data_IF_658457605578
#
_entry.id   IF_658457605578
#
_cell.length_a   1.000
_cell.length_b   1.000
_cell.length_c   1.000
_cell.angle_alpha   90.00
_cell.angle_beta   90.00
_cell.angle_gamma   90.00
#
_symmetry.space_group_name_H-M   'P 1'
#
loop_
_entity.id
_entity.type
_entity.pdbx_description
1 polymer ?
#
# COMPACT_ATOMS: atom_id res chain seq x y z
N UNK A 1 -4.76 11.17 -10.51
CA UNK A 1 -3.25 10.90 -9.76
C UNK A 1 -2.62 10.14 -10.96
N UNK A 2 -3.40 9.06 -11.09
CA UNK A 2 -2.54 7.81 -12.84
C UNK A 2 -2.40 8.94 -13.96
N UNK A 3 -3.78 9.46 -14.04
CA UNK A 3 -3.86 10.20 -15.11
C UNK A 3 -2.60 11.51 -15.24
N UNK A 4 -2.67 12.04 -14.12
CA UNK A 4 -1.87 13.24 -13.80
C UNK A 4 0.01 12.75 -13.51
N UNK A 5 0.14 11.78 -13.36
CA UNK A 5 1.09 10.96 -13.59
C UNK A 5 2.00 10.92 -15.04
N UNK A 6 0.26 9.88 -15.79
CA UNK A 6 0.82 9.75 -17.17
C UNK A 6 0.91 11.02 -18.13
N UNK A 7 0.26 12.14 -17.62
CA UNK A 7 0.63 13.42 -18.55
C UNK A 7 2.28 14.10 -18.37
N UNK A 8 2.24 14.47 -16.85
CA UNK A 8 3.39 14.67 -16.34
C UNK A 8 4.66 14.14 -17.76
N UNK A 9 4.41 12.55 -17.63
CA UNK A 9 6.04 11.95 -18.14
C UNK A 9 5.45 11.48 -19.70
N UNK A 10 4.70 12.20 -19.82
CA UNK A 10 4.43 12.16 -21.56
C UNK A 10 5.02 13.44 -21.87
N UNK A 11 4.75 14.74 -21.46
CA UNK A 11 4.97 16.14 -21.27
C UNK A 11 6.87 16.07 -21.48
N UNK A 12 7.24 15.23 -20.19
CA UNK A 12 8.65 15.23 -20.01
C UNK A 12 9.36 14.04 -21.53
N UNK A 13 8.85 13.39 -22.44
CA UNK A 13 9.34 12.76 -23.33
C UNK A 13 9.50 11.18 -23.08
N UNK A 14 8.81 10.72 -21.89
CA UNK A 14 9.17 9.49 -21.12
C UNK A 14 8.40 8.95 -22.21
N UNK A 15 9.09 7.79 -22.48
CA UNK A 15 7.81 6.67 -23.03
C UNK A 15 6.42 5.89 -22.40
N UNK A 16 5.59 5.18 -22.28
CA UNK A 16 4.77 4.88 -21.35
C UNK A 16 5.08 3.09 -20.93
N UNK A 17 6.38 3.15 -22.20
CA UNK A 17 6.64 1.52 -22.13
C UNK A 17 7.70 1.14 -21.05
N UNK A 18 8.72 2.42 -20.56
CA UNK A 18 9.40 2.97 -19.63
C UNK A 18 8.81 2.95 -18.31
N UNK A 19 7.68 3.31 -18.28
CA UNK A 19 6.73 3.57 -17.18
C UNK A 19 5.58 2.34 -16.54
N UNK A 20 5.52 1.38 -17.45
CA UNK A 20 4.52 0.32 -17.01
C UNK A 20 4.99 -0.34 -15.49
N UNK A 21 5.92 -0.23 -14.95
CA UNK A 21 6.36 -0.39 -13.60
C UNK A 21 5.26 0.76 -12.63
N UNK A 22 5.53 1.51 -12.89
CA UNK A 22 4.96 2.80 -12.07
C UNK A 22 3.45 2.72 -11.72
N UNK A 23 3.00 2.56 -13.17
CA UNK A 23 1.63 3.42 -13.62
C UNK A 23 0.69 1.27 -12.79
N UNK A 24 1.27 0.39 -13.26
CA UNK A 24 0.72 -0.97 -12.60
C UNK A 24 0.90 -1.22 -11.04
N UNK A 25 1.94 -0.25 -10.71
CA UNK A 25 1.95 -0.20 -8.90
C UNK A 25 1.12 0.56 -8.26
N UNK A 26 0.62 1.80 -9.54
CA UNK A 26 0.24 2.89 -8.65
C UNK A 26 -1.49 2.14 -8.92
N UNK A 27 -1.47 1.50 -10.14
CA UNK A 27 -3.08 1.36 -10.38
C UNK A 27 -3.53 0.40 -9.02
N UNK A 28 -2.75 -0.85 -8.69
CA UNK A 28 -2.72 -1.94 -7.94
C UNK A 28 -2.97 -1.37 -6.85
N UNK A 29 -2.62 -0.16 -6.41
CA UNK A 29 -2.34 0.54 -4.59
C UNK A 29 -3.26 0.94 -4.67
N UNK A 30 -3.91 1.97 -5.77
CA UNK A 30 -5.71 2.21 -5.61
C UNK A 30 -6.53 1.43 -5.44
N UNK A 31 -6.42 0.40 -6.38
CA UNK A 31 -7.42 -0.94 -5.84
C UNK A 31 -7.84 -1.46 -4.52
N UNK A 32 -6.57 -1.12 -4.31
CA UNK A 32 -6.37 -1.61 -2.61
C UNK A 32 -6.99 -1.07 -1.95
N UNK A 33 -6.36 0.47 -1.99
CA UNK A 33 -6.57 1.31 -1.44
C UNK A 33 -8.65 1.54 -1.41
N UNK A 34 -9.09 1.15 -2.36
CA UNK A 34 -10.55 1.84 -2.97
C UNK A 34 -11.10 0.63 -2.05
N UNK A 35 -10.87 -0.90 -1.76
CA UNK A 35 -10.98 -1.84 -1.46
C UNK A 35 -11.36 -1.38 0.31
N UNK A 36 -10.03 -1.60 0.69
CA UNK A 36 -9.88 -0.70 2.31
C UNK A 36 -10.51 0.42 2.61
N UNK A 37 -10.82 1.30 2.28
CA UNK A 37 -12.03 2.56 2.34
C UNK A 37 -13.26 2.26 2.41
N UNK A 38 -13.69 1.88 1.19
CA UNK A 38 -15.45 1.38 0.88
C UNK A 38 -15.70 0.72 1.46
N UNK A 39 -15.06 -0.62 1.63
CA UNK A 39 -15.76 -2.26 1.74
C UNK A 39 -15.29 -2.63 2.73
N UNK A 40 -13.93 -2.66 3.39
CA UNK A 40 -13.38 -2.95 5.05
C UNK A 40 -14.10 -2.52 5.71
N UNK A 41 -14.84 -3.27 6.69
CA UNK A 41 -15.86 -3.40 7.93
C UNK A 41 -15.14 -2.77 8.86
N UNK A 42 -15.18 -1.53 9.47
CA UNK A 42 -14.54 -1.26 11.02
C UNK A 42 -14.30 -1.70 12.24
N UNK A 43 -15.74 -2.48 12.13
CA UNK A 43 -15.85 -3.24 13.53
C UNK A 43 -15.90 -5.10 13.09
N UNK A 44 -15.16 -5.88 13.62
CA UNK A 44 -14.91 -6.99 13.82
C UNK A 44 -16.22 -7.69 14.58
N UNK A 45 -16.74 -8.76 14.43
CA UNK A 45 -18.07 -9.21 15.04
C UNK A 45 -16.76 -9.67 16.85
N UNK A 46 -17.40 -9.49 17.14
CA UNK A 46 -16.94 -9.56 18.85
C UNK A 46 -16.53 -10.70 19.55
N UNK A 47 -16.44 -12.56 18.89
CA UNK A 47 -15.46 -13.13 18.64
C UNK A 47 -14.13 -12.81 18.67
N UNK A 48 -13.92 -11.99 17.69
CA UNK A 48 -12.45 -11.49 17.76
C UNK A 48 -12.07 -10.30 19.08
N UNK A 49 -13.07 -10.31 20.29
CA UNK A 49 -12.02 -9.60 21.41
C UNK A 49 -12.27 -10.60 22.14
N UNK A 50 -12.95 -11.67 22.13
CA UNK A 50 -12.74 -12.95 22.73
C UNK A 50 -12.18 -13.88 22.74
N UNK A 51 -11.39 -14.36 21.27
CA UNK A 51 -10.63 -15.26 21.18
C UNK A 51 -8.92 -14.21 20.00
N UNK A 52 -7.79 -14.96 20.13
CA UNK A 52 -6.82 -14.83 19.67
C UNK A 52 -6.90 -15.65 18.45
N UNK A 53 -7.26 -14.60 17.47
CA UNK A 53 -7.40 -14.75 15.71
C UNK A 53 -6.72 -14.04 14.94
N UNK A 54 -5.67 -14.37 14.42
CA UNK A 54 -4.69 -13.93 13.29
C UNK A 54 -5.29 -13.35 12.10
N UNK A 55 -6.70 -13.98 11.67
CA UNK A 55 -6.78 -13.45 10.12
C UNK A 55 -7.77 -12.63 10.29
N UNK A 56 -7.87 -11.88 9.40
CA UNK A 56 -9.21 -11.09 8.85
C UNK A 56 -10.08 -11.45 7.66
N UNK A 57 -11.18 -12.34 7.14
CA UNK A 57 -11.62 -12.77 6.05
C UNK A 57 -12.65 -11.61 5.89
N UNK A 58 -12.69 -10.72 4.73
CA UNK A 58 -13.75 -9.96 3.93
C UNK A 58 -14.18 -9.75 3.15
N UNK A 59 -15.28 -10.50 2.34
CA UNK A 59 -15.47 -10.69 0.99
C UNK A 59 -14.04 -11.12 0.02
N UNK A 60 -13.69 -10.72 -0.86
CA UNK A 60 -12.24 -11.54 -1.72
C UNK A 60 -11.06 -11.38 -0.98
N UNK A 61 -10.90 -10.41 0.14
CA UNK A 61 -9.71 -10.34 0.68
C UNK A 61 -9.57 -10.79 2.06
N UNK A 62 -8.40 -11.79 1.96
CA UNK A 62 -8.00 -12.55 3.48
C UNK A 62 -6.85 -11.87 3.70
N UNK A 63 -6.98 -11.03 5.09
CA UNK A 63 -5.59 -10.70 5.79
C UNK A 63 -5.05 -11.41 6.96
N UNK A 64 -3.94 -12.44 6.79
CA UNK A 64 -3.55 -13.08 7.56
C UNK A 64 -1.79 -12.41 8.15
N UNK A 65 -2.35 -12.32 9.76
CA UNK A 65 -1.07 -11.67 10.34
C UNK A 65 -0.24 -12.29 11.52
N UNK A 66 0.27 -13.45 11.16
CA UNK A 66 1.48 -14.24 12.14
C UNK A 66 1.73 -13.44 13.28
N UNK A 67 1.56 -13.94 14.53
CA UNK A 67 1.92 -13.54 15.62
C UNK A 67 0.96 -12.05 16.04
N UNK A 68 0.34 -11.72 15.29
CA UNK A 68 -0.93 -10.36 15.71
C UNK A 68 -2.12 -10.84 15.78
N UNK A 69 -3.30 -11.10 16.85
CA UNK A 69 -4.29 -11.12 16.77
C UNK A 69 -5.30 -9.94 16.85
N UNK A 70 -5.91 -9.83 15.96
CA UNK A 70 -6.87 -8.73 15.62
C UNK A 70 -8.54 -8.81 16.50
N UNK A 71 -8.70 -7.68 17.04
CA UNK A 71 -10.04 -7.50 17.93
C UNK A 71 -10.89 -5.88 17.65
N UNK A 72 -11.45 -5.33 18.11
CA UNK A 72 -11.71 -3.78 18.01
C UNK A 72 -11.15 -2.99 18.55
N UNK A 73 -10.28 -3.27 19.38
CA UNK A 73 -9.20 -2.35 19.62
C UNK A 73 -8.12 -1.66 19.10
N UNK A 74 -7.61 -2.85 18.34
CA UNK A 74 -6.60 -2.48 17.71
C UNK A 74 -6.53 -2.63 15.70
N UNK A 75 -8.26 -3.22 15.51
CA UNK A 75 -8.15 -3.34 13.73
C UNK A 75 -8.64 -1.48 13.12
N UNK A 76 -9.25 -1.34 13.46
CA UNK A 76 -9.29 -0.04 13.02
C UNK A 76 -8.28 0.78 13.11
N UNK A 77 -7.04 0.78 13.78
CA UNK A 77 -5.84 1.21 13.43
C UNK A 77 -4.56 0.70 12.43
N UNK A 78 -4.96 -1.09 12.52
CA UNK A 78 -4.30 -1.63 11.25
C UNK A 78 -4.99 -1.10 10.21
N UNK A 79 -6.20 -1.63 10.14
CA UNK A 79 -7.34 -0.39 9.39
C UNK A 79 -6.07 1.12 7.82
N UNK A 80 -6.54 1.63 9.36
CA UNK A 80 -5.71 2.73 9.06
C UNK A 80 -4.42 2.31 8.05
N UNK A 81 -3.34 2.04 8.77
CA UNK A 81 -2.10 1.83 8.18
C UNK A 81 -2.19 1.49 6.80
N UNK A 82 -2.95 0.49 6.34
CA UNK A 82 -3.37 -0.08 5.15
C UNK A 82 -3.48 0.68 4.53
N UNK A 83 -4.77 1.63 4.89
CA UNK A 83 -5.61 2.70 3.81
C UNK A 83 -4.26 3.90 3.91
N UNK A 84 -3.51 4.28 4.73
CA UNK A 84 -2.53 5.03 4.48
C UNK A 84 -0.95 4.60 3.92
N UNK A 85 -0.94 3.99 4.06
CA UNK A 85 0.36 2.99 3.34
C UNK A 85 -0.49 2.88 1.40
N UNK A 86 -1.35 2.25 1.09
CA UNK A 86 -2.08 2.14 0.05
C UNK A 86 -1.90 2.99 -0.65
N UNK A 87 -3.01 4.32 -0.48
CA UNK A 87 -3.19 5.68 -0.68
C UNK A 87 -1.23 6.30 -0.91
N UNK A 88 -0.53 6.37 0.25
CA UNK A 88 0.16 7.12 0.20
C UNK A 88 1.57 6.00 -1.11
N UNK A 89 1.68 4.89 -1.33
CA UNK A 89 2.36 4.46 -2.04
C UNK A 89 2.38 4.93 -3.44
N UNK A 90 0.91 4.56 -3.84
CA UNK A 90 0.18 5.00 -5.24
C UNK A 90 0.66 6.63 -5.19
N UNK A 91 0.88 7.05 -3.97
CA UNK A 91 1.43 8.45 -4.66
C UNK A 91 2.81 8.80 -5.21
N UNK A 92 3.66 8.31 -3.78
CA UNK A 92 5.04 8.30 -4.08
C UNK A 92 5.49 7.49 -4.51
N UNK A 93 5.34 6.05 -5.18
CA UNK A 93 6.15 5.18 -6.45
C UNK A 93 6.09 6.17 -7.62
N UNK A 94 4.93 6.66 -8.44
CA UNK A 94 5.14 7.65 -9.11
C UNK A 94 6.25 8.82 -9.15
N UNK A 95 5.73 9.23 -7.92
CA UNK A 95 6.97 10.98 -7.65
C UNK A 95 8.25 10.15 -7.88
N UNK A 96 8.95 9.32 -7.12
CA UNK A 96 10.18 8.32 -7.50
C UNK A 96 10.61 7.96 -8.67
N UNK A 97 9.51 7.56 -9.20
CA UNK A 97 9.76 6.90 -10.55
C UNK A 97 10.00 8.47 -11.51
N UNK A 98 9.16 9.10 -11.44
CA UNK A 98 9.61 10.79 -12.41
C UNK A 98 10.85 11.12 -11.44
N UNK A 99 10.90 11.46 -10.50
CA UNK A 99 12.40 11.96 -10.13
C UNK A 99 13.82 11.01 -10.46
N UNK A 100 13.30 9.56 -10.23
CA UNK A 100 14.44 9.11 -10.83
C UNK A 100 14.94 9.23 -12.87
N UNK A 101 13.83 9.33 -13.10
CA UNK A 101 13.99 9.66 -14.63
C UNK A 101 14.57 10.99 -14.90
N UNK A 102 14.26 12.15 -13.81
CA UNK A 102 15.30 13.58 -14.19
C UNK A 102 16.38 13.32 -13.52
N UNK A 103 16.34 12.84 -12.63
CA UNK A 103 18.25 12.93 -12.12
C UNK A 103 19.24 12.19 -13.45
N UNK A 104 19.04 10.57 -13.14
CA UNK A 104 19.44 9.46 -14.19
C UNK A 104 19.03 8.80 -14.75
N UNK A 105 17.70 8.76 -15.66
CA UNK A 105 17.36 8.56 -16.50
C UNK A 105 16.09 6.81 -16.22
N UNK A 106 16.71 6.30 -17.36
CA UNK A 106 16.11 4.78 -17.04
C UNK A 106 16.94 3.87 -16.15
N UNK A 107 18.56 4.36 -16.55
CA UNK A 107 19.13 3.20 -15.60
C UNK A 107 19.41 3.37 -13.88
N UNK A 108 18.92 4.58 -13.86
CA UNK A 108 18.68 4.80 -12.19
C UNK A 108 16.97 4.12 -11.74
N UNK A 109 16.26 4.43 -12.87
CA UNK A 109 14.85 3.58 -12.35
C UNK A 109 14.93 2.48 -12.36
N UNK A 110 15.55 1.61 -12.90
CA UNK A 110 15.52 0.22 -12.85
C UNK A 110 16.34 -0.42 -11.52
N UNK A 111 17.41 0.73 -11.60
CA UNK A 111 18.10 -0.22 -9.89
C UNK A 111 17.02 0.75 -8.55
N UNK A 112 16.21 1.38 -8.81
CA UNK A 112 15.94 1.95 -7.24
C UNK A 112 14.20 1.14 -7.15
N UNK A 113 13.59 1.08 -8.55
CA UNK A 113 12.38 0.39 -8.48
C UNK A 113 11.34 -0.88 -7.32
N UNK A 114 12.10 -1.42 -7.67
CA UNK A 114 12.18 -2.39 -6.23
C UNK A 114 12.49 -2.15 -5.19
N UNK A 115 13.73 -2.07 -4.49
CA UNK A 115 13.67 -1.27 -3.33
C UNK A 115 13.36 -0.08 -2.98
N UNK A 116 12.63 0.55 -3.55
CA UNK A 116 11.33 1.60 -3.20
C UNK A 116 10.23 0.91 -3.15
N UNK A 117 9.20 -0.08 -3.52
CA UNK A 117 8.35 -0.71 -3.02
C UNK A 117 8.30 -1.91 -2.14
N UNK A 118 9.71 -2.41 -2.31
CA UNK A 118 10.02 -3.28 -0.66
C UNK A 118 10.35 -2.46 0.10
N UNK A 119 10.85 -1.37 0.44
CA UNK A 119 10.85 -0.30 1.55
C UNK A 119 9.63 0.02 2.46
N UNK A 120 8.72 0.29 1.13
CA UNK A 120 7.11 1.08 1.48
C UNK A 120 6.63 -0.51 1.82
N UNK A 121 6.60 -1.26 1.17
CA UNK A 121 5.62 -2.42 1.32
C UNK A 121 6.08 -3.27 3.15
N UNK A 122 7.51 -2.89 3.30
CA UNK A 122 7.75 -3.20 4.76
C UNK A 122 7.77 -2.44 5.74
N UNK A 123 7.60 -0.83 5.51
CA UNK A 123 7.45 0.19 6.25
C UNK A 123 5.83 -0.30 6.92
N UNK A 124 4.83 -0.31 5.56
CA UNK A 124 3.16 -0.90 6.26
C UNK A 124 3.56 -2.32 7.32
N UNK A 125 4.18 -3.05 6.80
CA UNK A 125 4.21 -4.29 7.73
C UNK A 125 4.78 -3.82 9.14
N UNK A 126 5.89 -3.10 8.78
CA UNK A 126 6.34 -2.96 10.36
C UNK A 126 5.47 -1.89 11.25
N UNK A 127 5.05 -1.10 11.25
CA UNK A 127 3.67 -0.26 11.31
C UNK A 127 2.70 -1.03 12.29
N UNK A 128 1.85 -1.71 10.92
CA UNK A 128 1.10 -2.74 11.06
C UNK A 128 1.12 -3.34 12.31
N UNK A 129 2.72 -4.11 12.30
CA UNK A 129 3.09 -4.63 13.65
C UNK A 129 2.76 -3.43 14.93
N UNK A 130 3.65 -2.87 14.68
CA UNK A 130 3.96 -1.49 16.11
C UNK A 130 2.14 -1.54 16.33
N UNK A 131 1.81 -0.94 15.42
CA UNK A 131 0.19 -0.25 16.17
C UNK A 131 -0.51 -1.33 16.67
N UNK A 132 -0.57 -2.53 15.87
CA UNK A 132 -1.70 -3.47 15.98
C UNK A 132 -1.47 -4.22 17.59
N UNK A 133 0.05 -4.81 17.93
CA UNK A 133 0.70 -4.82 19.08
C UNK A 133 0.27 -4.02 20.32
N UNK A 134 0.27 -2.51 19.74
CA UNK A 134 0.07 -1.90 21.17
C UNK A 134 -1.19 -1.63 21.74
N UNK A 135 -2.35 -2.39 20.86
CA UNK A 135 -3.42 -1.92 21.06
C UNK A 135 -3.93 -3.23 20.79
N UNK A 136 -3.52 -4.43 21.15
CA UNK A 136 -3.99 -5.91 21.06
C UNK A 136 -4.43 -6.32 22.53
#
# INVERSE_FOLDING_TARGET
>A
MVVIEAILLTVSGISIEQMGDSLYISLLMLLFASWLCIFAKELLPTYYDTNKVNFVSQGIFRIHMAGLSFNNANWGYVLTVFRVFTLGTAILYPIICYISFLVGGISLWNTVKYPAIIILLIGMLVTTYIVGKKHE
#
